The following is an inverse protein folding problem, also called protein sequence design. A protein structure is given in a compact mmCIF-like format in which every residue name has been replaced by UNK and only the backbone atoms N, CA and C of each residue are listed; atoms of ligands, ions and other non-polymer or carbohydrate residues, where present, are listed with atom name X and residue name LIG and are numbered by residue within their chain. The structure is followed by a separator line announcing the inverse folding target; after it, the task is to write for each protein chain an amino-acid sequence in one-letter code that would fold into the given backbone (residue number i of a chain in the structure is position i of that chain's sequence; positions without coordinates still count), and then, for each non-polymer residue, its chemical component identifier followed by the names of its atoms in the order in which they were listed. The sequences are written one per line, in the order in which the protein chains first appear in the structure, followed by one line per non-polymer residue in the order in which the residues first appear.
data_IF_824466856550
#
_entry.id   IF_824466856550
#
_cell.length_a   1.000
_cell.length_b   1.000
_cell.length_c   1.000
_cell.angle_alpha   90.00
_cell.angle_beta   90.00
_cell.angle_gamma   90.00
#
_symmetry.space_group_name_H-M   'P 1'
#
loop_
_entity.id
_entity.type
_entity.pdbx_description
1 polymer ?
#
# COMPACT_ATOMS: atom_id res chain seq x y z
N UNK A 1 -4.30 -10.30 -9.13
CA UNK A 1 -3.12 -9.61 -9.19
C UNK A 1 -2.32 -9.02 -10.64
N UNK A 2 -3.09 -9.45 -11.53
CA UNK A 2 -2.18 -9.11 -12.52
C UNK A 2 -2.18 -7.65 -13.13
N UNK A 3 -3.12 -7.41 -13.45
CA UNK A 3 -3.60 -5.51 -13.40
C UNK A 3 -2.90 -4.87 -12.78
N UNK A 4 -2.85 -4.83 -11.63
CA UNK A 4 -2.33 -4.23 -10.44
C UNK A 4 -0.64 -4.29 -10.82
N UNK A 5 -0.41 -5.28 -10.63
CA UNK A 5 1.25 -5.68 -10.87
C UNK A 5 2.24 -5.15 -11.61
N UNK A 6 1.14 -5.08 -13.32
CA UNK A 6 1.58 -3.89 -14.12
C UNK A 6 1.18 -2.48 -14.23
N UNK A 7 0.38 -2.08 -13.23
CA UNK A 7 0.28 -0.89 -12.98
C UNK A 7 1.45 -0.09 -12.05
N UNK A 8 1.61 -1.07 -11.18
CA UNK A 8 3.03 -0.89 -10.35
C UNK A 8 4.24 -0.51 -11.00
N UNK A 9 4.25 -1.74 -12.17
CA UNK A 9 5.25 -1.93 -13.12
C UNK A 9 5.78 -0.46 -13.73
N UNK A 10 4.62 -0.20 -14.57
CA UNK A 10 4.74 1.41 -15.41
C UNK A 10 4.62 2.26 -14.46
N UNK A 11 4.41 2.52 -13.31
CA UNK A 11 4.90 3.72 -12.32
C UNK A 11 5.82 3.65 -12.03
N UNK A 12 7.02 2.31 -12.11
CA UNK A 12 8.49 2.45 -11.72
C UNK A 12 9.32 2.57 -12.99
N UNK A 13 8.75 2.57 -13.97
CA UNK A 13 9.19 2.80 -15.49
C UNK A 13 8.74 4.31 -15.79
N UNK A 14 8.13 4.65 -15.17
CA UNK A 14 7.28 6.02 -15.77
C UNK A 14 8.44 6.72 -15.12
N UNK A 15 8.79 6.97 -13.57
CA UNK A 15 9.55 7.42 -12.69
C UNK A 15 10.86 7.30 -13.17
N UNK A 16 11.73 6.20 -13.74
CA UNK A 16 12.92 6.00 -14.23
C UNK A 16 12.79 6.57 -15.72
N UNK A 17 12.03 6.53 -16.29
CA UNK A 17 12.33 7.51 -17.28
C UNK A 17 12.16 9.39 -17.66
N UNK A 18 11.42 9.71 -16.32
CA UNK A 18 11.62 10.93 -16.00
C UNK A 18 12.55 11.77 -15.61
N UNK A 19 13.28 10.43 -14.67
CA UNK A 19 14.24 11.06 -13.80
C UNK A 19 15.69 11.17 -14.79
N UNK A 20 15.45 9.78 -15.69
CA UNK A 20 16.68 10.02 -16.86
C UNK A 20 16.73 11.14 -17.62
N UNK A 21 15.46 11.63 -18.23
CA UNK A 21 15.16 12.68 -18.88
C UNK A 21 15.57 14.14 -18.25
N UNK A 22 15.44 13.99 -16.98
CA UNK A 22 16.07 15.26 -16.38
C UNK A 22 17.46 14.86 -15.86
N UNK A 23 18.27 14.11 -16.03
CA UNK A 23 19.46 13.42 -15.87
C UNK A 23 20.27 14.13 -16.89
N UNK A 24 19.31 13.79 -18.49
CA UNK A 24 19.89 14.18 -19.90
C UNK A 24 19.65 16.07 -19.75
N UNK A 25 18.81 16.27 -19.55
CA UNK A 25 18.63 17.41 -20.14
C UNK A 25 19.44 18.85 -19.08
N UNK A 26 19.52 18.01 -17.89
CA UNK A 26 20.69 19.09 -16.98
C UNK A 26 22.08 18.91 -17.41
N UNK A 27 22.52 17.49 -18.02
CA UNK A 27 23.79 17.67 -19.27
C UNK A 27 23.97 18.77 -19.94
N UNK A 28 22.68 18.95 -21.12
CA UNK A 28 22.53 19.32 -22.12
C UNK A 28 22.51 20.64 -22.07
N UNK A 29 22.22 21.51 -20.96
CA UNK A 29 21.03 22.76 -20.66
C UNK A 29 21.62 23.86 -19.87
N UNK A 30 22.67 23.66 -19.06
CA UNK A 30 23.35 24.15 -17.76
C UNK A 30 23.60 24.11 -16.42
N UNK A 31 23.20 22.58 -16.77
CA UNK A 31 23.75 21.88 -14.91
C UNK A 31 23.00 22.38 -13.82
N UNK A 32 22.99 23.02 -13.10
CA UNK A 32 22.71 23.46 -11.65
C UNK A 32 21.62 24.34 -11.75
N UNK A 33 21.49 25.29 -12.42
CA UNK A 33 20.47 26.58 -12.57
C UNK A 33 19.33 25.90 -13.46
N UNK A 34 18.96 25.21 -14.63
CA UNK A 34 18.21 24.47 -14.55
C UNK A 34 17.42 23.16 -13.44
N UNK A 35 18.03 22.48 -12.67
CA UNK A 35 17.80 21.46 -12.01
C UNK A 35 16.56 21.83 -11.09
N UNK A 36 16.39 23.38 -10.90
CA UNK A 36 15.31 23.59 -9.70
C UNK A 36 13.82 23.74 -10.55
N UNK A 37 13.91 24.30 -11.39
CA UNK A 37 12.70 24.10 -12.91
C UNK A 37 12.54 22.32 -13.07
N UNK A 38 13.40 21.72 -13.52
CA UNK A 38 13.34 20.27 -13.40
C UNK A 38 12.85 19.20 -12.33
N UNK A 39 13.33 20.12 -11.15
CA UNK A 39 12.68 19.00 -9.84
C UNK A 39 11.37 19.53 -9.62
N UNK A 40 10.83 20.70 -9.92
CA UNK A 40 9.56 21.78 -9.69
C UNK A 40 8.56 20.66 -10.68
N UNK A 41 9.07 19.93 -11.60
CA UNK A 41 7.99 19.72 -12.74
C UNK A 41 7.81 18.01 -12.07
N UNK A 42 9.14 17.66 -11.88
CA UNK A 42 9.02 16.12 -11.22
C UNK A 42 8.32 15.82 -10.14
N UNK A 43 8.16 17.05 -9.19
CA UNK A 43 7.43 17.17 -7.73
C UNK A 43 5.97 17.06 -8.45
N UNK A 44 5.05 17.35 -9.46
CA UNK A 44 4.09 16.98 -9.70
C UNK A 44 3.64 15.88 -10.51
N UNK A 45 4.82 15.01 -11.02
CA UNK A 45 4.47 13.81 -11.56
C UNK A 45 3.36 12.93 -11.23
N UNK A 46 3.30 12.52 -10.42
CA UNK A 46 2.52 11.57 -9.23
C UNK A 46 0.85 12.23 -9.42
N UNK A 47 0.48 13.50 -9.95
CA UNK A 47 -0.99 14.61 -10.54
C UNK A 47 -0.87 14.62 -11.77
N UNK A 48 0.60 14.23 -12.52
CA UNK A 48 0.19 14.68 -13.98
C UNK A 48 -0.95 13.93 -14.74
N UNK A 49 -1.57 14.54 -15.31
CA UNK A 49 -3.21 14.31 -15.70
C UNK A 49 -3.41 13.29 -16.95
N UNK A 50 -1.65 13.43 -17.79
CA UNK A 50 -1.62 12.93 -19.03
C UNK A 50 -0.57 11.79 -18.84
N UNK A 51 0.85 12.41 -17.67
CA UNK A 51 1.78 10.87 -17.43
C UNK A 51 1.09 9.59 -16.86
N UNK A 52 0.65 9.47 -15.59
CA UNK A 52 -0.09 8.59 -14.67
C UNK A 52 -1.32 8.13 -15.21
N UNK A 53 -1.95 8.22 -16.90
CA UNK A 53 -2.89 7.41 -17.49
C UNK A 53 -2.27 6.22 -17.70
N UNK A 54 -1.08 5.94 -18.46
CA UNK A 54 -1.07 4.82 -18.89
C UNK A 54 -0.70 3.73 -17.87
N UNK A 55 -0.21 4.15 -16.31
CA UNK A 55 -0.16 3.79 -15.31
C UNK A 55 -1.53 2.80 -14.69
N UNK A 56 -2.61 3.93 -14.88
CA UNK A 56 -4.12 3.93 -14.31
C UNK A 56 -5.04 3.06 -15.65
N UNK A 57 -4.50 3.22 -16.71
CA UNK A 57 -5.40 1.75 -17.74
C UNK A 57 -4.83 0.62 -17.77
N UNK A 58 -4.00 0.19 -16.72
CA UNK A 58 -3.55 -1.25 -16.30
C UNK A 58 -5.13 -1.55 -16.56
N UNK A 59 -5.44 -1.10 -14.96
CA UNK A 59 -6.32 -1.81 -14.04
C UNK A 59 -7.72 -1.50 -14.92
N UNK A 60 -8.33 -1.12 -16.08
CA UNK A 60 -9.24 -1.03 -16.71
C UNK A 60 -9.19 -2.76 -17.33
N UNK A 61 -8.09 -3.84 -17.18
CA UNK A 61 -8.06 -4.91 -17.75
C UNK A 61 -8.74 -6.26 -16.41
N UNK A 62 -8.73 -5.23 -14.98
CA UNK A 62 -9.26 -5.85 -13.95
C UNK A 62 -10.60 -6.53 -14.08
N UNK A 63 -10.72 -8.03 -14.21
CA UNK A 63 -12.21 -8.40 -14.03
C UNK A 63 -12.43 -9.68 -13.08
N UNK A 64 -13.35 -9.95 -12.44
CA UNK A 64 -13.32 -10.31 -11.14
C UNK A 64 -14.56 -11.09 -11.32
N UNK A 65 -14.60 -12.16 -12.72
CA UNK A 65 -15.73 -12.55 -12.95
C UNK A 65 -16.16 -13.52 -12.24
N UNK A 66 -15.14 -14.74 -11.78
CA UNK A 66 -15.08 -16.02 -11.29
C UNK A 66 -15.31 -15.51 -10.06
N UNK A 67 -15.18 -14.61 -8.59
CA UNK A 67 -15.48 -14.09 -7.78
C UNK A 67 -16.57 -13.01 -7.83
N UNK A 68 -17.32 -12.47 -8.58
CA UNK A 68 -18.64 -12.13 -8.95
C UNK A 68 -19.51 -13.03 -8.50
N UNK A 69 -19.42 -14.15 -9.26
CA UNK A 69 -20.42 -15.74 -9.28
C UNK A 69 -20.57 -16.30 -7.99
N UNK A 70 -19.18 -16.39 -7.19
CA UNK A 70 -19.42 -17.43 -6.48
C UNK A 70 -19.46 -16.14 -4.85
N UNK A 71 -19.32 -14.98 -4.75
CA UNK A 71 -19.43 -14.15 -3.60
C UNK A 71 -20.33 -12.80 -4.41
N UNK A 72 -21.12 -13.21 -5.09
CA UNK A 72 -22.10 -11.69 -5.13
C UNK A 72 -20.92 -10.27 -5.06
N UNK A 73 -20.41 -10.53 -5.85
CA UNK A 73 -19.59 -9.23 -5.50
C UNK A 73 -20.02 -7.93 -6.80
N UNK A 74 -20.67 -6.91 -6.39
CA UNK A 74 -21.54 -6.34 -7.53
C UNK A 74 -20.36 -5.46 -8.77
N UNK A 75 -19.20 -4.74 -8.40
CA UNK A 75 -18.31 -4.18 -9.11
C UNK A 75 -17.10 -4.27 -8.88
N UNK A 76 -15.71 -4.65 -9.99
CA UNK A 76 -14.51 -4.12 -9.55
C UNK A 76 -14.10 -2.48 -9.15
N UNK A 77 -15.09 -2.01 -9.44
CA UNK A 77 -14.80 -0.36 -9.04
C UNK A 77 -13.99 0.26 -8.22
N UNK A 78 -14.53 -0.64 -7.14
CA UNK A 78 -13.95 0.16 -5.77
C UNK A 78 -12.37 -0.28 -6.01
N UNK A 79 -11.61 -1.93 -6.23
CA UNK A 79 -10.58 -1.90 -6.29
C UNK A 79 -9.75 -1.29 -7.64
N UNK A 80 -10.23 -1.03 -8.78
CA UNK A 80 -9.73 -0.20 -9.34
C UNK A 80 -9.37 0.96 -9.23
N UNK A 81 -10.15 1.99 -8.60
CA UNK A 81 -9.98 3.19 -7.96
C UNK A 81 -9.18 2.69 -6.74
N UNK A 82 -9.41 2.45 -6.05
CA UNK A 82 -7.75 1.74 -5.12
C UNK A 82 -6.92 1.16 -5.37
N UNK A 83 -6.80 0.82 -6.55
CA UNK A 83 -5.32 0.55 -6.83
C UNK A 83 -4.85 1.37 -7.42
N UNK A 84 -5.39 2.24 -8.50
CA UNK A 84 -4.74 3.78 -9.04
C UNK A 84 -4.73 4.37 -7.88
N UNK A 85 -4.80 5.01 -6.63
CA UNK A 85 -4.86 6.19 -5.77
C UNK A 85 -3.30 5.40 -4.99
N UNK A 86 -3.21 3.95 -4.52
CA UNK A 86 -2.11 3.45 -4.07
C UNK A 86 -1.00 3.57 -5.21
N UNK A 87 -1.27 3.58 -6.57
CA UNK A 87 -0.20 4.01 -7.58
C UNK A 87 0.21 5.19 -7.71
N UNK A 88 -0.65 6.25 -6.99
CA UNK A 88 -0.63 7.89 -7.05
C UNK A 88 0.53 8.08 -6.10
N UNK A 89 0.10 7.84 -5.15
CA UNK A 89 0.84 7.41 -3.36
C UNK A 89 1.94 6.93 -3.43
N UNK A 90 2.19 5.87 -3.98
CA UNK A 90 3.68 5.27 -4.69
C UNK A 90 4.62 6.12 -5.70
N UNK A 91 3.76 6.74 -6.28
CA UNK A 91 4.50 7.96 -7.31
C UNK A 91 4.91 9.19 -6.61
N UNK A 92 4.26 9.29 -6.02
CA UNK A 92 4.36 10.95 -5.17
C UNK A 92 5.59 10.43 -3.73
N UNK A 93 5.91 9.35 -3.13
CA UNK A 93 6.41 8.54 -2.46
C UNK A 93 7.85 8.68 -3.00
N UNK A 94 8.11 7.93 -3.94
CA UNK A 94 9.40 8.16 -4.88
C UNK A 94 10.02 9.40 -5.18
N UNK A 95 8.91 10.16 -5.61
CA UNK A 95 9.27 11.55 -6.11
C UNK A 95 9.90 12.23 -5.16
N UNK A 96 9.39 12.09 -3.67
CA UNK A 96 9.50 12.89 -2.75
C UNK A 96 11.12 12.28 -2.41
N UNK A 97 10.78 10.97 -1.95
CA UNK A 97 12.16 10.90 -1.88
C UNK A 97 13.61 10.98 -2.67
N UNK A 98 13.47 10.49 -4.00
CA UNK A 98 14.18 11.24 -4.85
C UNK A 98 15.21 12.79 -4.22
N UNK A 99 14.31 13.41 -4.63
CA UNK A 99 14.19 15.06 -4.10
C UNK A 99 15.29 15.54 -2.65
N UNK A 100 14.61 14.66 -1.85
CA UNK A 100 15.13 14.37 -0.65
C UNK A 100 16.51 14.09 -0.71
N UNK A 101 16.99 13.24 -1.46
CA UNK A 101 17.89 12.58 -1.40
C UNK A 101 19.01 12.94 -2.45
N UNK A 102 18.00 14.04 -3.52
CA UNK A 102 19.08 14.51 -4.14
C UNK A 102 19.88 16.13 -3.79
N UNK A 103 19.04 16.53 -2.95
CA UNK A 103 18.53 17.74 -2.09
C UNK A 103 20.31 17.61 -1.39
N UNK A 104 20.23 16.41 -0.41
CA UNK A 104 21.50 15.88 0.42
C UNK A 104 22.93 16.27 -0.10
N UNK A 105 22.53 15.50 -1.72
CA UNK A 105 24.01 15.38 -2.40
C UNK A 105 24.57 16.71 -2.77
N UNK A 106 23.57 17.71 -3.30
CA UNK A 106 23.99 18.69 -4.11
C UNK A 106 24.48 20.00 -2.35
N UNK A 107 23.96 19.65 -0.94
CA UNK A 107 24.90 20.10 0.09
C UNK A 107 26.40 20.24 -0.12
N UNK A 108 27.24 19.54 -0.55
CA UNK A 108 28.64 19.23 -0.77
C UNK A 108 28.81 19.80 -2.28
N UNK A 109 28.31 20.08 -3.23
CA UNK A 109 28.43 21.03 -4.47
C UNK A 109 29.26 20.22 -5.53
N UNK A 110 28.62 19.48 -6.07
CA UNK A 110 29.21 18.04 -6.97
C UNK A 110 29.53 19.20 -8.38
N UNK A 111 30.25 18.78 -8.68
CA UNK A 111 30.76 19.39 -10.34
C UNK A 111 29.60 18.35 -11.11
N UNK A 112 29.06 19.01 -12.82
CA UNK A 112 28.71 18.29 -13.56
C UNK A 112 28.44 16.98 -13.86
N UNK A 113 29.33 16.84 -13.74
CA UNK A 113 29.74 14.68 -13.91
C UNK A 113 29.31 14.42 -12.32
N UNK A 114 29.57 14.87 -11.64
CA UNK A 114 29.72 14.06 -10.14
C UNK A 114 28.13 14.24 -9.78
N UNK A 115 27.54 15.25 -10.05
CA UNK A 115 25.94 15.19 -10.49
C UNK A 115 25.59 14.42 -11.03
N UNK A 116 25.26 14.24 -11.91
CA UNK A 116 25.17 13.10 -13.06
C UNK A 116 25.21 11.63 -12.73
N UNK A 117 26.14 11.52 -11.96
CA UNK A 117 26.48 10.30 -11.54
C UNK A 117 25.47 10.04 -9.92
N UNK A 118 25.72 11.02 -9.34
CA UNK A 118 25.05 11.07 -7.76
C UNK A 118 23.41 11.19 -8.30
N UNK A 119 22.90 11.52 -9.16
CA UNK A 119 21.21 11.54 -9.62
C UNK A 119 21.37 10.03 -10.15
N UNK A 120 21.86 9.40 -10.83
CA UNK A 120 21.95 7.65 -11.20
C UNK A 120 21.77 6.89 -10.31
N UNK A 121 22.97 7.04 -9.06
CA UNK A 121 23.04 6.54 -7.98
C UNK A 121 21.59 6.46 -7.12
N UNK A 122 21.96 7.57 -7.01
CA UNK A 122 20.06 8.10 -5.77
C UNK A 122 18.79 7.28 -6.79
N UNK A 123 18.87 7.49 -8.28
CA UNK A 123 17.17 6.81 -8.78
C UNK A 123 18.05 5.50 -8.49
N UNK A 124 18.96 4.50 -8.90
CA UNK A 124 18.86 3.13 -8.39
C UNK A 124 18.61 2.72 -6.70
N UNK A 125 18.67 3.44 -6.27
CA UNK A 125 18.28 3.39 -4.33
C UNK A 125 17.12 3.55 -4.51
N UNK A 126 16.36 4.83 -4.57
CA UNK A 126 14.79 4.69 -4.94
C UNK A 126 14.10 3.83 -5.40
N UNK A 127 14.68 3.53 -6.59
CA UNK A 127 13.80 2.09 -7.58
C UNK A 127 13.90 1.05 -6.36
N UNK A 128 15.03 0.88 -5.90
CA UNK A 128 15.12 -0.56 -4.96
C UNK A 128 14.36 -0.60 -4.38
N UNK A 129 14.17 0.32 -3.44
CA UNK A 129 12.88 1.17 -2.36
C UNK A 129 11.66 0.71 -2.89
N UNK A 130 11.37 1.34 -3.75
CA UNK A 130 10.06 1.18 -4.46
C UNK A 130 9.73 -0.03 -4.61
N UNK A 131 10.81 -1.00 -5.15
CA UNK A 131 10.27 -2.25 -5.52
C UNK A 131 9.91 -3.05 -4.18
N UNK A 132 10.65 -3.02 -3.41
CA UNK A 132 10.29 -3.31 -1.60
C UNK A 132 9.17 -2.70 -1.73
N UNK A 133 8.47 -1.75 -1.33
CA UNK A 133 7.31 -0.80 -0.66
C UNK A 133 6.37 -1.19 -1.49
N UNK A 134 6.52 -0.91 -2.92
CA UNK A 134 5.48 -1.47 -3.64
C UNK A 134 4.63 -3.03 -3.82
N UNK A 135 5.65 -4.37 -3.41
CA UNK A 135 5.14 -5.26 -2.87
C UNK A 135 4.24 -5.27 -1.59
N UNK A 136 5.08 -4.91 -0.72
CA UNK A 136 4.29 -4.19 0.29
C UNK A 136 2.77 -3.54 0.48
N UNK A 137 3.02 -3.07 -0.30
CA UNK A 137 1.52 -2.29 -0.77
C UNK A 137 0.40 -3.13 -1.40
N UNK A 138 1.23 -3.93 -3.00
CA UNK A 138 0.22 -4.42 -2.89
C UNK A 138 -0.13 -6.16 -2.43
N UNK A 139 0.59 -6.40 -1.52
CA UNK A 139 -0.01 -7.67 -0.54
C UNK A 139 -0.90 -7.35 -0.05
N UNK A 140 -0.93 -6.14 0.99
CA UNK A 140 -1.59 -5.59 1.43
C UNK A 140 -3.24 -5.35 1.19
N UNK A 141 -3.19 -4.93 -0.16
CA UNK A 141 -4.22 -4.37 -1.01
C UNK A 141 -4.64 -5.92 -1.24
N UNK A 142 -4.23 -7.23 -1.83
CA UNK A 142 -5.26 -7.67 -2.02
C UNK A 142 -5.33 -8.59 -0.74
N UNK A 143 -4.77 -8.98 0.40
CA UNK A 143 -5.66 -9.40 1.47
C UNK A 143 -6.45 -8.37 2.00
N UNK A 144 -6.62 -7.43 1.60
CA UNK A 144 -7.41 -6.54 1.86
C UNK A 144 -9.17 -6.63 0.92
N UNK A 145 -8.32 -6.68 -0.35
CA UNK A 145 -9.87 -6.91 -1.51
C UNK A 145 -10.25 -8.23 -0.76
N UNK A 146 -9.60 -9.45 -1.06
CA UNK A 146 -10.14 -10.76 -1.00
C UNK A 146 -10.90 -10.32 0.78
N UNK A 147 -10.62 -9.72 1.65
CA UNK A 147 -11.84 -9.88 3.18
C UNK A 147 -12.92 -9.20 2.51
N UNK A 148 -13.13 -7.51 1.78
CA UNK A 148 -13.95 -6.99 1.62
C UNK A 148 -14.72 -8.13 0.65
N UNK A 149 -14.40 -8.77 -0.01
CA UNK A 149 -15.48 -9.19 -1.26
C UNK A 149 -15.51 -10.54 -0.34
N UNK A 150 -14.83 -11.52 0.57
CA UNK A 150 -15.07 -12.19 1.15
C UNK A 150 -16.29 -12.54 2.78
N UNK A 151 -15.99 -11.41 2.94
CA UNK A 151 -16.68 -10.87 5.01
C UNK A 151 -18.15 -10.86 4.39
N UNK A 152 -18.57 -9.87 3.30
CA UNK A 152 -20.22 -9.31 3.12
C UNK A 152 -20.71 -11.02 2.36
N UNK A 153 -19.99 -11.48 2.08
CA UNK A 153 -20.68 -13.15 1.62
C UNK A 153 -21.54 -13.92 2.39
N UNK A 154 -20.33 -14.26 3.69
CA UNK A 154 -19.67 -14.96 4.74
C UNK A 154 -21.01 -14.63 5.34
N UNK A 155 -20.74 -13.22 5.73
CA UNK A 155 -22.14 -12.55 6.70
C UNK A 155 -23.52 -12.74 6.49
N UNK A 156 -23.95 -12.75 4.96
CA UNK A 156 -25.13 -12.88 4.29
C UNK A 156 -25.63 -14.11 4.25
N UNK A 157 -24.09 -15.65 4.26
CA UNK A 157 -24.70 -16.69 4.54
C UNK A 157 -24.75 -17.28 5.95
N UNK A 158 -24.29 -16.86 6.90
CA UNK A 158 -24.49 -17.13 7.79
C UNK A 158 -25.27 -16.75 9.12
N UNK A 159 -25.15 -15.16 9.47
CA UNK A 159 -26.47 -14.36 9.74
C UNK A 159 -27.78 -14.67 10.33
N UNK A 160 -28.58 -15.70 9.20
CA UNK A 160 -29.42 -16.37 9.21
C UNK A 160 -29.87 -17.44 10.16
N UNK A 161 -29.04 -18.24 10.72
CA UNK A 161 -28.51 -18.99 11.20
C UNK A 161 -28.48 -18.77 12.65
N UNK A 162 -26.97 -17.69 12.31
CA UNK A 162 -26.53 -17.23 13.82
C UNK A 162 -27.44 -16.39 14.34
N UNK A 163 -28.40 -15.59 13.80
CA UNK A 163 -28.98 -14.28 14.63
C UNK A 163 -29.87 -14.25 15.97
N UNK A 164 -30.37 -15.50 15.86
CA UNK A 164 -31.16 -16.28 17.00
C UNK A 164 -30.63 -16.49 17.78
N UNK A 165 -29.64 -17.12 18.19
CA UNK A 165 -28.54 -16.89 18.88
C UNK A 165 -27.74 -16.26 19.40
N UNK A 166 -28.02 -14.95 18.73
CA UNK A 166 -26.37 -13.70 18.96
C UNK A 166 -26.76 -13.16 19.82
N UNK A 167 -28.35 -12.92 20.39
CA UNK A 167 -28.83 -12.04 21.50
C UNK A 167 -28.44 -12.87 23.02
N UNK A 168 -28.01 -14.23 23.03
CA UNK A 168 -27.66 -14.85 24.47
C UNK A 168 -26.56 -14.30 25.04
N UNK A 169 -25.43 -13.91 23.92
CA UNK A 169 -24.50 -13.45 24.37
C UNK A 169 -24.59 -12.18 24.68
N UNK A 170 -25.20 -11.79 24.61
CA UNK A 170 -25.58 -10.15 25.62
C UNK A 170 -25.37 -9.89 27.42
N UNK A 171 -25.63 -11.18 27.97
CA UNK A 171 -25.50 -11.39 29.24
C UNK A 171 -24.17 -11.26 29.63
N UNK A 172 -23.44 -11.87 28.72
CA UNK A 172 -21.81 -11.81 29.03
C UNK A 172 -21.53 -10.51 28.81
N UNK A 173 -21.77 -9.69 28.38
CA UNK A 173 -21.42 -8.21 28.39
C UNK A 173 -21.46 -7.38 29.76
N UNK A 174 -20.46 -7.08 30.46
CA UNK A 174 -20.73 -6.08 31.60
C UNK A 174 -21.18 -4.66 31.14
N UNK A 175 -22.31 -4.39 31.63
CA UNK A 175 -23.26 -2.67 31.19
C UNK A 175 -21.71 -1.74 31.48
N UNK A 176 -21.15 -1.67 31.84
CA UNK A 176 -19.85 -0.51 31.91
C UNK A 176 -19.00 -0.64 30.46
N UNK A 177 -19.13 -1.79 29.89
CA UNK A 177 -18.68 -2.07 28.39
C UNK A 177 -19.98 -2.18 27.21
N UNK A 178 -20.68 -2.19 27.45
CA UNK A 178 -21.86 -2.23 26.54
C UNK A 178 -21.87 -1.18 25.28
N UNK A 179 -20.97 -0.35 25.86
CA UNK A 179 -20.51 0.95 24.54
C UNK A 179 -19.55 0.58 23.79
N UNK A 180 -18.75 -0.47 23.91
CA UNK A 180 -17.29 -0.77 23.49
C UNK A 180 -17.64 -1.74 23.07
N UNK A 181 -17.93 -2.82 23.51
CA UNK A 181 -17.95 -4.24 22.93
C UNK A 181 -19.61 -4.70 22.69
N UNK A 182 -19.80 -4.92 21.57
CA UNK A 182 -21.07 -5.50 20.87
C UNK A 182 -21.03 -6.69 20.35
N UNK A 183 -21.89 -7.90 20.53
CA UNK A 183 -22.51 -8.75 19.73
C UNK A 183 -22.14 -8.74 18.53
N UNK A 184 -22.48 -7.87 18.06
CA UNK A 184 -22.35 -8.02 16.17
C UNK A 184 -21.15 -7.40 16.29
N UNK A 185 -20.67 -6.95 16.44
CA UNK A 185 -18.92 -6.61 16.05
C UNK A 185 -18.19 -7.76 16.44
N UNK A 186 -18.46 -8.33 17.58
CA UNK A 186 -17.48 -9.61 18.14
C UNK A 186 -17.90 -10.78 16.98
N UNK A 187 -19.22 -11.01 16.97
CA UNK A 187 -19.35 -12.11 15.56
C UNK A 187 -19.10 -11.49 14.41
N UNK A 188 -19.07 -10.56 13.73
CA UNK A 188 -18.58 -10.42 12.61
C UNK A 188 -17.10 -10.37 12.19
N UNK A 189 -16.45 -10.00 13.68
CA UNK A 189 -14.35 -10.09 14.26
C UNK A 189 -14.26 -11.81 14.00
N UNK A 190 -15.04 -12.46 14.58
CA UNK A 190 -14.99 -14.28 14.64
C UNK A 190 -15.53 -14.29 13.38
N UNK A 191 -15.80 -14.29 12.66
CA UNK A 191 -16.26 -14.21 10.85
C UNK A 191 -15.08 -13.98 10.10
N UNK A 192 -14.78 -12.46 10.39
CA UNK A 192 -13.24 -12.52 10.26
C UNK A 192 -11.94 -13.08 10.25
N UNK A 193 -12.01 -13.33 11.40
CA UNK A 193 -10.41 -14.58 12.01
C UNK A 193 -10.71 -15.82 12.07
N UNK A 194 -12.24 -16.23 11.16
CA UNK A 194 -12.14 -17.43 10.19
C UNK A 194 -11.27 -17.58 9.03
N UNK A 195 -11.74 -16.66 8.21
CA UNK A 195 -10.60 -16.63 7.22
C UNK A 195 -9.21 -16.13 6.62
N UNK A 196 -9.20 -15.19 7.67
CA UNK A 196 -7.88 -14.58 7.85
C UNK A 196 -6.16 -15.28 7.60
N UNK A 197 -6.48 -16.58 8.34
CA UNK A 197 -5.37 -17.30 7.84
C UNK A 197 -4.80 -17.92 6.51
N UNK A 198 -6.54 -18.40 5.65
CA UNK A 198 -6.30 -19.04 4.80
C UNK A 198 -5.97 -17.64 3.27
N UNK A 199 -6.92 -16.60 3.93
CA UNK A 199 -6.42 -15.19 2.78
C UNK A 199 -5.29 -14.97 3.13
N UNK A 200 -4.43 -15.12 4.03
CA UNK A 200 -2.51 -14.39 4.27
C UNK A 200 -1.74 -15.83 4.27
N UNK A 201 -2.63 -17.12 3.72
CA UNK A 201 -1.88 -18.11 2.97
C UNK A 201 -1.88 -17.97 1.32
N UNK A 202 -3.35 -17.60 0.88
CA UNK A 202 -3.18 -17.33 -0.62
C UNK A 202 -2.73 -16.72 -0.74
N UNK A 203 -2.69 -14.96 -0.30
CA UNK A 203 -2.11 -13.97 -0.90
C UNK A 203 -0.43 -14.24 -1.17
N UNK A 204 0.45 -14.77 0.36
CA UNK A 204 1.57 -15.59 0.22
C UNK A 204 1.89 -16.53 -0.69
N UNK A 205 1.47 -17.10 -1.02
CA UNK A 205 1.54 -18.37 -1.94
C UNK A 205 1.22 -17.85 -3.30
N UNK A 206 0.27 -17.08 -3.70
CA UNK A 206 0.09 -16.12 -5.61
C UNK A 206 1.25 -15.39 -5.23
N UNK A 207 1.60 -14.80 -4.25
CA UNK A 207 2.73 -13.84 -4.18
C UNK A 207 3.98 -14.10 -4.69
N UNK A 208 4.33 -15.76 -4.73
CA UNK A 208 6.07 -16.42 -4.93
C UNK A 208 5.28 -16.93 -6.39
N UNK A 209 4.63 -17.47 -7.17
CA UNK A 209 4.58 -17.58 -8.60
C UNK A 209 5.01 -16.74 -9.61
N UNK A 210 5.76 -17.56 -10.02
CA UNK A 210 6.69 -16.82 -11.26
C UNK A 210 6.40 -15.44 -12.11
N UNK A 211 4.55 -15.91 -12.63
CA UNK A 211 3.72 -15.25 -13.19
C UNK A 211 3.68 -13.74 -12.24
N UNK A 212 3.47 -13.68 -10.98
CA UNK A 212 2.99 -12.35 -10.21
C UNK A 212 3.92 -12.83 -8.97
N UNK A 213 5.54 -12.71 -9.15
CA UNK A 213 6.37 -12.48 -7.83
C UNK A 213 6.34 -11.45 -7.03
N UNK A 214 5.61 -11.10 -6.37
CA UNK A 214 5.91 -9.90 -5.47
C UNK A 214 7.50 -9.78 -4.68
N UNK A 215 7.88 -11.25 -4.14
CA UNK A 215 9.20 -11.55 -3.26
C UNK A 215 10.03 -11.04 -4.24
N UNK A 216 10.16 -11.15 -5.67
CA UNK A 216 11.59 -11.00 -6.53
C UNK A 216 11.78 -8.95 -6.61
N UNK A 217 10.65 -8.89 -6.42
CA UNK A 217 10.08 -7.02 -6.06
C UNK A 217 11.06 -6.73 -4.41
N UNK A 218 10.86 -7.61 -3.33
CA UNK A 218 11.10 -6.96 -2.48
C UNK A 218 12.42 -7.80 -1.97
N UNK A 219 13.56 -8.58 -2.76
CA UNK A 219 15.10 -9.37 -1.93
C UNK A 219 16.28 -8.09 -2.28
N UNK A 220 15.66 -6.75 -2.00
CA UNK A 220 16.99 -5.93 -2.21
C UNK A 220 16.72 -4.72 -0.99
N UNK A 221 17.03 -4.68 0.23
CA UNK A 221 16.82 -4.09 0.81
C UNK A 221 17.60 -4.58 2.39
N UNK A 222 19.36 -4.99 2.07
CA UNK A 222 19.96 -5.50 3.48
C UNK A 222 20.64 -4.13 3.65
N UNK A 223 21.05 -3.13 2.90
CA UNK A 223 21.34 -2.22 2.55
C UNK A 223 20.89 -0.52 2.67
N UNK A 224 19.81 -0.46 2.92
CA UNK A 224 19.09 0.74 3.31
C UNK A 224 19.80 1.64 3.88
N UNK A 225 19.85 2.85 3.44
CA UNK A 225 19.97 4.30 4.36
C UNK A 225 19.75 4.41 5.67
N UNK A 226 19.94 3.89 6.76
CA UNK A 226 19.43 3.90 8.17
C UNK A 226 18.76 5.23 8.49
N UNK A 227 19.22 6.24 7.65
CA UNK A 227 18.18 7.35 8.38
C UNK A 227 17.09 8.28 6.96
N UNK A 228 16.86 7.17 6.20
CA UNK A 228 15.76 7.22 5.34
C UNK A 228 14.29 7.41 6.06
N UNK A 229 14.26 7.08 7.61
CA UNK A 229 13.01 7.73 8.06
C UNK A 229 12.93 9.35 8.55
N UNK A 230 14.36 9.68 8.76
CA UNK A 230 14.52 11.04 9.10
C UNK A 230 14.27 12.15 8.18
N UNK A 231 13.87 11.73 6.54
CA UNK A 231 13.79 12.46 5.87
C UNK A 231 11.81 13.69 5.68
N UNK A 232 11.36 12.45 6.78
CA UNK A 232 9.81 12.68 6.88
C UNK A 232 9.37 13.89 7.43
N UNK A 233 10.24 14.45 8.70
CA UNK A 233 10.33 15.53 9.61
C UNK A 233 10.68 17.02 9.40
N UNK A 234 11.37 17.34 8.00
CA UNK A 234 12.01 18.31 7.27
C UNK A 234 10.62 19.70 6.50
N UNK A 235 11.25 20.15 6.57
CA UNK A 235 10.32 21.31 5.77
C UNK A 235 10.30 20.56 3.94
N UNK A 236 8.84 20.91 3.24
CA UNK A 236 9.04 20.85 1.79
C UNK A 236 10.63 21.73 1.17
N UNK A 237 11.07 21.01 0.35
CA UNK A 237 12.33 21.51 -0.62
C UNK A 237 11.57 22.64 -1.17
N UNK A 238 11.92 23.71 -1.65
CA UNK A 238 11.95 25.30 -2.30
C UNK A 238 12.63 25.49 -3.25
N UNK A 239 12.58 24.75 -4.49
CA UNK A 239 13.81 24.47 -5.59
C UNK A 239 13.69 25.51 -6.59
N UNK A 240 12.43 26.77 -6.28
CA UNK A 240 12.03 27.72 -7.09
C UNK A 240 13.05 28.81 -6.81
N UNK A 241 13.03 28.91 -5.54
CA UNK A 241 14.15 30.27 -4.33
C UNK A 241 15.20 30.13 -4.43
N UNK A 242 15.80 28.29 -3.97
CA UNK A 242 17.01 27.96 -3.73
C UNK A 242 18.39 28.13 -4.93
N UNK A 243 17.35 27.53 -6.35
CA UNK A 243 18.36 27.61 -7.80
C UNK A 243 17.87 28.34 -8.85
N UNK A 244 17.19 29.34 -8.67
CA UNK A 244 16.34 30.39 -9.75
C UNK A 244 16.99 31.74 -9.04
N UNK A 245 18.21 32.18 -9.89
CA UNK A 245 18.79 33.31 -9.20
C UNK A 245 17.83 34.87 -9.78
N UNK A 246 17.14 34.56 -10.64
CA UNK A 246 16.33 35.52 -11.08
C UNK A 246 14.90 35.21 -11.30
N UNK A 247 14.08 35.65 -10.02
CA UNK A 247 13.05 36.50 -9.98
C UNK A 247 11.95 37.11 -8.52
N UNK A 248 12.03 38.21 -8.11
CA UNK A 248 11.37 38.77 -7.45
C UNK A 248 10.09 39.14 -7.70
N UNK A 249 9.18 38.13 -7.30
CA UNK A 249 7.97 38.13 -7.26
C UNK A 249 7.00 36.87 -7.01
N UNK A 250 6.57 36.15 -6.28
CA UNK A 250 5.85 35.38 -6.14
C UNK A 250 5.45 34.67 -4.22
N UNK A 251 4.78 35.93 -3.76
CA UNK A 251 4.10 35.31 -2.27
C UNK A 251 2.57 34.67 -2.75
N UNK A 252 2.26 34.12 -3.44
CA UNK A 252 0.99 33.54 -3.72
C UNK A 252 0.98 31.93 -4.12
N UNK A 253 1.67 31.07 -3.07
CA UNK A 253 1.59 29.77 -3.55
C UNK A 253 2.20 28.95 -1.94
N UNK A 254 2.40 29.32 -1.07
CA UNK A 254 3.10 28.55 0.09
C UNK A 254 1.95 27.75 0.79
N UNK A 255 0.63 27.90 0.89
CA UNK A 255 -0.15 27.67 1.48
C UNK A 255 -1.23 26.56 1.56
N UNK A 256 -0.79 25.34 0.17
CA UNK A 256 -1.17 24.24 -0.06
C UNK A 256 -0.44 22.94 0.60
N UNK A 257 0.51 23.09 0.89
CA UNK A 257 1.71 21.71 1.14
C UNK A 257 1.89 21.30 2.37
N UNK A 258 0.63 21.14 3.35
CA UNK A 258 1.13 20.43 4.78
C UNK A 258 0.13 19.48 4.74
N UNK A 259 0.67 18.40 3.32
CA UNK A 259 0.28 17.24 3.56
C UNK A 259 1.21 15.82 4.59
N UNK A 260 0.81 15.59 5.01
CA UNK A 260 1.63 14.15 6.21
C UNK A 260 2.70 13.61 5.01
N UNK A 261 3.77 14.07 4.46
CA UNK A 261 4.45 13.16 3.43
C UNK A 261 4.78 11.97 4.24
N UNK A 262 4.77 10.49 3.96
CA UNK A 262 5.82 9.62 4.54
C UNK A 262 6.71 9.85 3.71
N UNK A 263 8.27 9.80 4.05
CA UNK A 263 9.17 8.92 3.30
C UNK A 263 8.78 7.92 3.86
N UNK A 264 9.22 6.90 2.02
CA UNK A 264 9.28 5.82 2.23
C UNK A 264 10.37 5.46 3.12
N UNK A 265 10.21 5.10 3.95
CA UNK A 265 10.83 4.67 5.24
C UNK A 265 10.32 2.85 5.15
N UNK A 266 11.42 2.27 5.52
CA UNK A 266 11.02 0.51 5.54
C UNK A 266 9.46 0.58 6.12
N UNK A 267 8.53 0.22 5.08
CA UNK A 267 7.42 -0.42 5.93
C UNK A 267 7.44 -1.31 6.15
N UNK A 268 7.53 -1.57 7.49
CA UNK A 268 7.48 -2.60 8.47
C UNK A 268 6.43 -3.60 7.81
N UNK A 269 6.41 -4.77 7.20
CA UNK A 269 5.89 -5.73 7.01
C UNK A 269 5.25 -5.92 8.28
N UNK A 270 4.12 -5.17 8.76
CA UNK A 270 2.81 -5.30 9.54
C UNK A 270 2.77 -6.81 9.60
N UNK A 271 3.50 -7.89 10.44
CA UNK A 271 3.64 -9.44 10.14
C UNK A 271 2.13 -9.54 10.14
N UNK A 272 1.24 -10.73 10.82
CA UNK A 272 0.05 -10.51 11.59
C UNK A 272 0.37 -9.74 13.31
N UNK A 273 0.01 -8.63 13.20
CA UNK A 273 0.13 -7.97 14.57
C UNK A 273 0.10 -9.32 15.38
N UNK A 274 1.10 -9.25 16.41
CA UNK A 274 1.00 -10.16 17.91
C UNK A 274 -0.31 -9.51 18.13
N UNK A 275 -0.92 -10.07 18.11
CA UNK A 275 -2.24 -10.54 18.94
C UNK A 275 -2.01 -11.42 19.70
N UNK A 276 -1.10 -11.39 20.63
CA UNK A 276 -0.69 -11.80 22.32
C UNK A 276 -2.10 -11.38 22.65
N UNK A 277 -3.14 -12.54 22.27
CA UNK A 277 -4.25 -12.04 23.56
C UNK A 277 -4.71 -13.72 22.46
N UNK A 278 -4.80 -14.42 23.08
CA UNK A 278 -3.98 -15.31 24.33
C UNK A 278 -2.83 -15.90 24.43
N UNK A 279 -1.63 -15.86 25.08
CA UNK A 279 -1.13 -16.86 25.62
C UNK A 279 -1.42 -18.04 25.47
N UNK A 280 -1.14 -19.43 25.24
CA UNK A 280 -1.81 -20.62 25.78
C UNK A 280 -1.20 -20.72 26.87
N UNK A 281 -1.88 -20.06 28.25
CA UNK A 281 -1.66 -20.90 29.17
C UNK A 281 -2.18 -22.11 29.27
N UNK A 282 -1.21 -23.08 29.80
CA UNK A 282 -1.89 -24.40 30.09
C UNK A 282 -2.91 -24.75 31.37
N UNK A 283 -3.41 -24.60 31.43
CA UNK A 283 -4.68 -24.68 32.72
C UNK A 283 -6.26 -24.77 32.21
N UNK A 284 -7.07 -25.64 32.13
CA UNK A 284 -8.37 -26.30 32.38
C UNK A 284 -9.28 -25.37 31.41
N UNK A 285 -10.01 -26.56 30.64
CA UNK A 285 -11.05 -26.20 30.51
C UNK A 285 -11.97 -25.17 31.24
N UNK A 286 -12.00 -23.58 30.21
CA UNK A 286 -13.04 -22.68 30.54
C UNK A 286 -13.92 -23.11 29.32
N UNK A 287 -15.30 -22.75 29.59
CA UNK A 287 -16.34 -23.25 28.76
C UNK A 287 -16.51 -22.28 27.20
N UNK A 288 -16.29 -22.98 26.30
CA UNK A 288 -16.76 -23.56 25.03
C UNK A 288 -18.00 -21.82 23.68
N UNK A 289 -17.64 -20.66 24.27
CA UNK A 289 -18.25 -19.36 23.66
C UNK A 289 -17.49 -19.20 22.26
N UNK A 290 -16.20 -19.51 22.55
CA UNK A 290 -15.64 -19.03 20.95
C UNK A 290 -15.44 -20.28 20.41
N UNK A 291 -15.21 -21.77 20.89
CA UNK A 291 -15.39 -22.76 19.78
C UNK A 291 -16.97 -23.02 19.78
N UNK A 292 -18.23 -22.88 19.98
CA UNK A 292 -19.48 -23.24 19.66
C UNK A 292 -19.62 -22.22 18.90
N UNK A 293 -19.32 -20.91 18.32
CA UNK A 293 -18.75 -20.14 17.08
C UNK A 293 -18.57 -20.53 16.41
N UNK A 294 -17.36 -20.98 16.33
CA UNK A 294 -16.37 -21.79 15.46
C UNK A 294 -16.89 -23.08 14.69
N UNK A 295 -17.38 -23.57 15.90
CA UNK A 295 -18.33 -25.20 15.34
C UNK A 295 -19.54 -25.10 14.49
N UNK A 296 -20.34 -23.99 14.97
CA UNK A 296 -21.51 -22.90 13.97
C UNK A 296 -21.02 -22.75 12.26
N UNK A 297 -20.00 -22.26 12.45
CA UNK A 297 -19.65 -21.83 11.05
C UNK A 297 -19.07 -23.00 10.32
N UNK A 298 -18.08 -24.09 10.89
CA UNK A 298 -17.73 -25.26 10.32
C UNK A 298 -19.45 -26.20 9.70
N UNK A 299 -20.05 -26.24 10.68
CA UNK A 299 -21.43 -26.87 10.32
C UNK A 299 -22.28 -26.28 8.73
N UNK A 300 -22.13 -24.81 9.06
CA UNK A 300 -22.56 -24.67 7.46
C UNK A 300 -21.79 -24.88 6.24
N UNK A 301 -20.42 -24.86 6.29
CA UNK A 301 -19.47 -24.61 5.40
C UNK A 301 -19.21 -26.18 4.62
N UNK A 302 -20.01 -27.38 5.49
CA UNK A 302 -19.63 -28.60 4.92
C UNK A 302 -21.16 -29.17 4.00
N UNK A 303 -22.64 -28.16 4.22
CA UNK A 303 -23.66 -28.58 3.76
C UNK A 303 -23.56 -28.14 2.26
N UNK A 304 -22.06 -27.58 1.41
CA UNK A 304 -22.57 -26.89 0.37
C UNK A 304 -21.31 -27.86 -1.01
N UNK A 305 -20.51 -28.88 -0.77
CA UNK A 305 -19.91 -29.78 -1.56
C UNK A 305 -21.00 -30.94 -2.04
N UNK A 306 -21.17 -30.01 -3.19
CA UNK A 306 -22.04 -31.63 -4.30
C UNK A 306 -20.95 -32.46 -4.66
N UNK A 307 -20.67 -33.66 -4.66
CA UNK A 307 -19.86 -34.61 -5.30
C UNK A 307 -20.35 -34.60 -6.76
N UNK A 308 -18.70 -34.62 -7.52
CA UNK A 308 -18.25 -34.75 -8.44
C UNK A 308 -19.26 -35.37 -9.71
#
# INVERSE_FOLDING_TARGET
MDPTSRGFSEVRDLFFKEVVEINKNVLNEGGKEKLGEYMEKLSQLAYHPVKMQSCYKKMDQLHLEGLQQRFDVPSAAVFIQRAQILMREQTDDAVYTFEQLLHQSLENSPEKEELSKAMQGIQDRVLKKFDYDSSTVRKKFFREALLQISIPYLLKKVSPTCNSELSRFQEYIFEDFSRYILVENVFEEVVLQSVMKDIMLAVKEAAVQRKHNLFRDSIVMTNSDPNLHLLGEGPSIDWGNEYNSNQTDSTLGNEKRRRMRQVVSFIRDEGPLPYESCLEVPTEKSPDSVDEIRGLLTKVVQVEVPSP
#
